data_IF_948269712596
#
_entry.id   IF_948269712596
#
_cell.length_a   1.000
_cell.length_b   1.000
_cell.length_c   1.000
_cell.angle_alpha   90.00
_cell.angle_beta   90.00
_cell.angle_gamma   90.00
#
_symmetry.space_group_name_H-M   'P 1'
#
loop_
_entity.id
_entity.type
_entity.pdbx_description
1 polymer ?
#
# COMPACT_ATOMS: atom_id res chain seq x y z
N UNK A 1 5.90 -5.94 -14.52
CA UNK A 1 4.55 -6.38 -13.84
C UNK A 1 4.56 -8.21 -14.30
N UNK A 2 3.56 -8.92 -12.99
CA UNK A 2 3.91 -10.33 -13.18
C UNK A 2 2.79 -10.79 -14.12
N UNK A 3 1.52 -10.18 -14.57
CA UNK A 3 0.66 -10.26 -15.18
C UNK A 3 -0.19 -11.29 -15.03
N UNK A 4 -0.47 -12.42 -15.55
CA UNK A 4 -0.84 -13.49 -15.75
C UNK A 4 -0.15 -14.51 -14.61
N UNK A 5 1.22 -14.46 -14.13
CA UNK A 5 1.91 -14.97 -13.10
C UNK A 5 1.39 -14.75 -12.08
N UNK A 6 0.49 -14.00 -11.80
CA UNK A 6 -0.89 -13.72 -10.45
C UNK A 6 -1.04 -14.74 -10.33
N UNK A 7 -1.90 -15.06 -11.22
CA UNK A 7 -2.96 -17.14 -11.02
C UNK A 7 -1.85 -18.15 -10.63
N UNK A 8 -0.69 -17.89 -10.36
CA UNK A 8 0.54 -19.38 -10.18
C UNK A 8 0.26 -19.04 -8.51
N UNK A 9 0.02 -20.46 -7.93
CA UNK A 9 0.61 -20.56 -6.68
C UNK A 9 1.77 -20.53 -6.02
N UNK A 10 2.76 -20.84 -6.99
CA UNK A 10 4.35 -20.43 -6.69
C UNK A 10 4.47 -18.85 -6.30
N UNK A 11 4.30 -18.16 -7.35
CA UNK A 11 4.33 -16.65 -6.86
C UNK A 11 3.90 -16.58 -5.81
N UNK A 12 2.45 -16.95 -5.38
CA UNK A 12 1.99 -16.18 -4.51
C UNK A 12 2.52 -17.21 -3.14
N UNK A 13 2.96 -18.11 -2.74
CA UNK A 13 3.70 -18.85 -1.84
C UNK A 13 5.05 -18.04 -1.80
N UNK A 14 5.69 -17.92 -2.50
CA UNK A 14 6.45 -16.72 -2.92
C UNK A 14 6.66 -15.80 -2.35
N UNK A 15 5.83 -15.20 -2.51
CA UNK A 15 5.47 -13.28 -1.80
C UNK A 15 5.26 -13.91 -0.39
N UNK A 16 4.52 -14.70 -0.04
CA UNK A 16 4.49 -14.66 1.19
C UNK A 16 5.37 -15.35 2.21
N UNK A 17 6.26 -16.01 1.67
CA UNK A 17 7.84 -16.22 2.69
C UNK A 17 8.34 -14.87 2.32
N UNK A 18 8.66 -14.66 1.39
CA UNK A 18 10.04 -13.18 0.98
C UNK A 18 8.81 -11.79 1.60
N UNK A 19 7.89 -12.15 2.17
CA UNK A 19 7.51 -10.91 3.21
C UNK A 19 7.91 -11.05 4.78
N UNK A 20 8.10 -12.78 5.00
CA UNK A 20 8.40 -13.27 6.23
C UNK A 20 10.03 -12.73 6.26
N UNK A 21 10.68 -12.98 5.61
CA UNK A 21 12.39 -12.81 5.26
C UNK A 21 12.77 -11.59 5.49
N UNK A 22 11.67 -10.60 4.55
CA UNK A 22 12.07 -9.13 4.71
C UNK A 22 10.95 -8.73 6.35
N UNK A 23 10.73 -9.47 6.92
CA UNK A 23 10.13 -8.87 8.48
C UNK A 23 11.25 -9.34 9.00
N UNK A 24 11.90 -10.27 9.03
CA UNK A 24 13.16 -10.94 9.68
C UNK A 24 14.21 -9.94 10.00
N UNK A 25 14.90 -9.97 8.40
CA UNK A 25 15.38 -8.86 7.90
C UNK A 25 15.95 -7.32 8.83
N UNK A 26 14.52 -7.17 8.73
CA UNK A 26 14.03 -5.69 9.34
C UNK A 26 13.34 -5.44 10.66
N UNK A 27 13.85 -6.52 11.82
CA UNK A 27 13.46 -6.67 13.28
C UNK A 27 13.85 -5.47 14.19
N UNK A 28 15.03 -4.97 13.79
CA UNK A 28 15.98 -4.16 14.63
C UNK A 28 15.61 -2.40 13.76
N UNK A 29 14.92 -2.15 12.50
CA UNK A 29 14.45 -1.06 12.29
C UNK A 29 13.15 -0.95 12.30
N UNK A 30 13.51 1.01 13.01
CA UNK A 30 12.42 1.16 13.64
C UNK A 30 11.12 1.48 12.73
N UNK A 31 11.48 1.91 11.20
CA UNK A 31 10.54 2.46 10.09
C UNK A 31 9.92 1.97 9.91
N UNK A 32 8.54 2.02 9.69
CA UNK A 32 7.10 1.72 9.32
C UNK A 32 7.52 0.86 7.89
N UNK A 33 7.28 -0.12 7.10
CA UNK A 33 7.40 -0.67 6.34
C UNK A 33 6.16 -0.54 5.79
N UNK A 34 5.59 -0.33 4.31
CA UNK A 34 5.00 -0.34 3.12
C UNK A 34 5.07 -1.22 2.02
N UNK A 35 5.01 -3.05 1.84
CA UNK A 35 4.89 -3.53 1.08
C UNK A 35 4.02 -4.17 -0.17
N UNK A 36 4.62 -3.86 -1.06
CA UNK A 36 3.08 -4.11 -1.82
C UNK A 36 3.43 -5.81 -2.53
N UNK A 37 2.21 -6.17 -2.75
CA UNK A 37 2.72 -7.44 -2.62
C UNK A 37 1.05 -8.14 -3.33
N UNK A 38 0.99 -9.62 -3.85
CA UNK A 38 -0.50 -10.02 -3.87
C UNK A 38 -0.53 -11.29 -3.29
N UNK A 39 -2.48 -10.74 -1.94
CA UNK A 39 -2.39 -11.88 -1.68
C UNK A 39 -3.87 -12.55 -1.29
N UNK A 40 -3.47 -13.92 -1.07
CA UNK A 40 -5.32 -14.52 -1.27
C UNK A 40 -5.76 -14.61 0.02
N UNK A 41 -6.71 -13.96 0.43
CA UNK A 41 -7.48 -14.25 1.35
C UNK A 41 -9.14 -14.60 0.39
N UNK A 42 -10.21 -15.57 1.25
CA UNK A 42 -11.33 -15.92 1.27
C UNK A 42 -11.43 -16.23 -0.12
N UNK A 43 -10.49 -17.26 -0.71
CA UNK A 43 -10.87 -17.38 -2.03
C UNK A 43 -10.67 -16.44 -3.17
N UNK A 44 -10.08 -15.13 -2.83
CA UNK A 44 -10.15 -14.31 -3.70
C UNK A 44 -8.36 -13.53 -3.30
N UNK A 45 -8.03 -13.44 -4.79
CA UNK A 45 -6.80 -12.64 -4.86
C UNK A 45 -6.61 -11.17 -4.79
N UNK A 46 -6.38 -10.55 -3.36
CA UNK A 46 -6.06 -9.03 -3.91
C UNK A 46 -4.47 -8.37 -3.88
N UNK A 47 -4.32 -7.51 -4.47
CA UNK A 47 -3.12 -6.28 -4.38
C UNK A 47 -3.47 -5.48 -3.10
N UNK A 48 -2.38 -5.66 -2.04
CA UNK A 48 -1.95 -5.38 -0.63
C UNK A 48 -0.83 -4.50 -0.52
N UNK A 49 -1.04 -3.31 0.11
CA UNK A 49 0.30 -3.01 0.77
C UNK A 49 -0.06 -4.14 2.34
N UNK A 50 1.74 -4.61 2.47
CA UNK A 50 2.05 -5.40 3.79
C UNK A 50 2.41 -4.17 4.62
N UNK A 51 2.27 -4.31 5.89
CA UNK A 51 2.60 -2.94 6.64
C UNK A 51 3.40 -3.67 7.71
N UNK A 52 4.75 -3.80 7.84
CA UNK A 52 5.77 -4.64 8.77
C UNK A 52 6.60 -3.70 9.58
N UNK A 53 6.78 -3.77 10.89
CA UNK A 53 7.49 -3.15 11.51
C UNK A 53 7.99 -4.15 12.84
N UNK A 54 9.55 -3.64 13.17
CA UNK A 54 10.09 -4.61 13.97
C UNK A 54 9.85 -5.98 14.00
N UNK A 55 10.01 -6.77 12.70
CA UNK A 55 9.58 -8.14 12.56
C UNK A 55 8.61 -8.66 12.46
N UNK A 56 7.12 -7.84 12.95
CA UNK A 56 6.05 -8.35 12.67
C UNK A 56 5.16 -7.76 11.15
N UNK A 57 4.16 -8.33 10.64
CA UNK A 57 3.37 -8.11 10.28
C UNK A 57 1.84 -7.51 10.81
N UNK A 58 2.06 -5.93 10.45
CA UNK A 58 0.71 -5.59 10.98
C UNK A 58 -0.34 -5.52 10.57
N UNK A 59 -0.62 -5.27 9.52
CA UNK A 59 -1.94 -5.11 8.82
C UNK A 59 -1.60 -5.42 7.45
N UNK A 60 -2.53 -6.37 7.10
CA UNK A 60 -2.97 -6.01 5.08
C UNK A 60 -3.76 -5.03 4.41
N UNK A 61 -3.51 -4.01 3.58
CA UNK A 61 -4.01 -2.48 3.45
C UNK A 61 -4.56 -3.41 1.83
N UNK A 62 -6.11 -3.61 1.42
CA UNK A 62 -6.14 -4.15 -0.16
C UNK A 62 -6.29 -2.72 -0.66
N UNK A 63 -5.77 -2.46 -1.98
CA UNK A 63 -6.71 -1.97 -2.65
C UNK A 63 -7.70 -1.61 -2.75
N UNK A 64 -8.29 -0.15 -2.85
CA UNK A 64 -9.84 -0.39 -3.06
C UNK A 64 -10.10 0.01 -4.53
N UNK A 65 -9.42 0.78 -5.29
CA UNK A 65 -9.95 0.78 -6.92
C UNK A 65 -8.72 0.32 -7.99
N UNK A 66 -9.78 -0.38 -8.71
CA UNK A 66 -8.49 -1.23 -9.69
C UNK A 66 -9.06 -1.03 -11.04
N UNK A 67 -7.69 -0.10 -11.67
CA UNK A 67 -7.86 0.03 -13.14
C UNK A 67 -7.95 -0.96 -13.98
N UNK A 68 -9.00 -0.65 -14.80
CA UNK A 68 -9.13 -1.82 -15.63
C UNK A 68 -9.39 -1.08 -16.97
N UNK A 69 -8.61 -0.08 -17.44
CA UNK A 69 -8.64 0.59 -18.76
C UNK A 69 -7.48 1.01 -19.72
N UNK A 70 -7.26 1.64 -20.63
CA UNK A 70 -6.21 1.39 -21.46
C UNK A 70 -4.74 0.28 -20.96
N UNK A 71 -4.00 0.55 -20.77
CA UNK A 71 -3.16 -1.17 -20.46
C UNK A 71 -3.60 -1.83 -19.29
N UNK A 72 -4.52 -1.20 -18.14
CA UNK A 72 -4.37 -1.83 -17.00
C UNK A 72 -5.58 -3.04 -17.19
N UNK A 73 -5.38 -3.98 -16.69
CA UNK A 73 -5.84 -5.06 -16.39
C UNK A 73 -6.26 -5.76 -15.24
N UNK A 74 -6.48 -4.85 -14.03
CA UNK A 74 -6.53 -5.34 -12.82
C UNK A 74 -7.21 -5.98 -11.92
N UNK A 75 -8.39 -5.56 -12.84
CA UNK A 75 -9.94 -6.41 -12.31
C UNK A 75 -9.63 -7.54 -12.61
N UNK A 76 -9.03 -8.31 -13.67
CA UNK A 76 -8.79 -9.79 -14.01
C UNK A 76 -8.22 -10.60 -13.31
N UNK A 77 -7.27 -9.83 -12.16
CA UNK A 77 -6.70 -10.92 -11.27
C UNK A 77 -6.62 -10.69 -9.73
N UNK A 78 -7.25 -9.32 -9.76
CA UNK A 78 -7.84 -8.71 -8.31
C UNK A 78 -8.81 -8.09 -8.11
N UNK A 79 -9.58 -8.48 -6.47
CA UNK A 79 -10.31 -8.30 -6.27
C UNK A 79 -10.20 -6.93 -5.29
N UNK A 80 -11.61 -5.95 -5.72
CA UNK A 80 -11.45 -4.93 -4.42
C UNK A 80 -11.61 -5.27 -2.83
N UNK A 81 -10.69 -4.26 -2.47
CA UNK A 81 -10.45 -3.94 -0.79
C UNK A 81 -11.66 -3.63 -0.51
N UNK A 82 -12.59 -2.95 -1.16
CA UNK A 82 -13.59 -1.85 -0.79
C UNK A 82 -14.66 -3.15 0.30
N UNK A 83 -15.19 -2.49 1.35
CA UNK A 83 -15.32 -3.51 2.34
C UNK A 83 -15.19 -4.56 2.90
N UNK A 84 -14.18 -5.10 2.34
CA UNK A 84 -13.65 -6.32 2.75
C UNK A 84 -12.57 -6.39 4.07
N UNK A 85 -13.03 -5.60 5.32
CA UNK A 85 -12.90 -5.81 6.50
C UNK A 85 -12.65 -6.92 7.47
N UNK A 86 -11.39 -7.43 8.35
CA UNK A 86 -11.26 -8.32 9.07
C UNK A 86 -10.25 -8.77 9.15
N UNK A 87 -9.74 -10.03 9.36
CA UNK A 87 -8.56 -10.43 9.41
C UNK A 87 -7.90 -11.61 8.12
N UNK A 88 -6.69 -11.57 8.23
CA UNK A 88 -6.00 -12.70 7.02
C UNK A 88 -4.82 -13.38 8.09
N UNK A 89 -5.46 -14.80 7.95
CA UNK A 89 -4.11 -15.76 8.85
C UNK A 89 -2.53 -15.49 8.12
N UNK A 90 -1.98 -15.48 8.43
CA UNK A 90 -0.71 -14.97 8.18
C UNK A 90 0.51 -16.04 9.02
N UNK A 91 1.48 -16.55 8.57
CA UNK A 91 2.40 -17.25 9.30
C UNK A 91 1.51 -18.23 11.04
N UNK A 92 0.60 -18.43 10.79
CA UNK A 92 -0.40 -18.46 12.19
C UNK A 92 -0.97 -17.84 13.07
N UNK A 93 -0.94 -16.32 12.72
CA UNK A 93 -1.54 -15.18 13.53
C UNK A 93 -2.64 -14.77 12.40
N UNK A 94 -3.19 -14.00 13.42
CA UNK A 94 -4.84 -12.99 12.52
C UNK A 94 -4.06 -11.45 12.40
N UNK A 95 -4.26 -11.44 11.04
CA UNK A 95 -3.31 -9.75 10.82
C UNK A 95 -4.66 -9.25 10.37
N UNK A 96 -4.45 -7.97 10.58
CA UNK A 96 -5.79 -7.15 10.75
C UNK A 96 -5.94 -6.74 8.93
N UNK A 97 -6.90 -7.07 8.60
CA UNK A 97 -6.99 -6.63 6.73
C UNK A 97 -8.38 -5.61 6.46
N UNK A 98 -8.27 -5.25 5.77
CA UNK A 98 -8.71 -3.60 5.51
C UNK A 98 -8.77 -2.49 5.07
N UNK A 99 -9.27 -1.17 4.56
CA UNK A 99 -9.16 -0.43 3.43
C UNK A 99 -9.14 1.01 4.77
N UNK A 100 -9.40 0.37 5.46
CA UNK A 100 -9.54 1.94 6.89
C UNK A 100 -8.63 1.79 7.98
N UNK A 101 -7.39 1.11 8.09
CA UNK A 101 -7.07 0.72 9.34
C UNK A 101 -5.48 2.07 9.40
N UNK A 102 -5.91 2.85 10.57
CA UNK A 102 -4.16 3.50 10.33
C UNK A 102 -3.10 2.97 11.70
N UNK A 103 -2.02 3.79 11.53
CA UNK A 103 -0.89 3.29 12.57
C UNK A 103 -0.41 4.72 13.13
N UNK A 104 -0.60 4.92 14.50
CA UNK A 104 -0.21 6.15 15.03
C UNK A 104 1.13 5.27 15.85
N UNK A 105 1.73 6.43 16.10
CA UNK A 105 3.11 6.28 16.29
C UNK A 105 3.18 6.99 18.23
N UNK A 106 3.26 5.65 18.67
CA UNK A 106 3.91 6.11 20.35
C UNK A 106 4.75 6.94 20.80
N UNK A 107 5.97 7.42 19.74
CA UNK A 107 6.80 8.11 19.94
C UNK A 107 6.98 9.56 19.71
N UNK A 108 5.92 9.68 18.67
CA UNK A 108 5.62 11.14 17.80
C UNK A 108 4.19 11.07 18.08
N UNK A 109 3.87 12.32 19.25
CA UNK A 109 2.30 12.77 18.95
C UNK A 109 1.93 13.24 17.95
N UNK A 110 0.56 13.08 17.49
CA UNK A 110 0.01 12.95 15.97
C UNK A 110 0.54 12.48 14.90
N UNK A 111 1.67 11.98 14.92
CA UNK A 111 1.76 10.77 13.54
C UNK A 111 1.02 9.92 13.54
N UNK A 112 -0.43 10.26 12.91
CA UNK A 112 -1.37 8.57 12.36
C UNK A 112 -0.44 8.71 10.97
N UNK A 113 -0.23 7.45 10.23
CA UNK A 113 0.01 7.14 9.18
C UNK A 113 -1.15 6.38 8.03
N UNK A 114 -1.83 6.85 7.46
CA UNK A 114 -2.74 6.22 6.43
C UNK A 114 -2.25 5.76 4.79
N UNK A 115 -2.72 4.18 4.40
CA UNK A 115 -2.33 3.94 3.23
C UNK A 115 -3.66 3.72 2.34
N UNK A 116 -2.52 3.78 0.82
CA UNK A 116 -3.81 3.24 -0.14
C UNK A 116 -2.28 2.92 -0.90
N UNK A 117 -3.09 2.82 -2.41
CA UNK A 117 -2.52 2.18 -3.34
C UNK A 117 -2.78 2.64 -4.76
N UNK A 118 -1.61 3.35 -5.23
CA UNK A 118 -2.00 3.85 -7.06
C UNK A 118 -3.05 4.34 -7.37
N UNK A 119 -4.05 3.74 -7.83
CA UNK A 119 -5.39 4.23 -8.50
C UNK A 119 -6.27 5.18 -7.89
N UNK A 120 -5.91 4.81 -6.14
CA UNK A 120 -7.02 5.17 -5.12
C UNK A 120 -6.95 6.40 -4.91
N UNK A 121 -5.91 7.46 -5.36
CA UNK A 121 -5.60 9.02 -5.16
C UNK A 121 -6.20 9.46 -6.51
N UNK A 122 -6.64 8.76 -7.72
CA UNK A 122 -7.10 9.45 -8.89
C UNK A 122 -8.40 9.55 -9.28
N UNK A 123 -9.26 8.76 -7.82
CA UNK A 123 -10.39 8.77 -7.82
C UNK A 123 -11.44 9.50 -7.24
N UNK A 124 -12.56 10.36 -7.27
CA UNK A 124 -13.40 11.20 -7.09
C UNK A 124 -13.74 11.22 -5.45
N UNK A 125 -13.33 9.61 -4.61
CA UNK A 125 -13.40 9.45 -3.38
C UNK A 125 -12.61 8.41 -3.31
N UNK A 126 -11.40 9.41 -2.91
CA UNK A 126 -10.19 8.10 -2.23
C UNK A 126 -9.98 8.09 -0.72
N UNK A 127 -9.45 6.48 -0.67
CA UNK A 127 -9.53 6.16 0.85
C UNK A 127 -8.74 7.38 1.74
N UNK A 128 -7.62 7.87 1.41
CA UNK A 128 -6.95 9.14 2.21
C UNK A 128 -7.93 9.95 2.53
N UNK A 129 -9.43 10.52 2.09
CA UNK A 129 -10.27 11.27 2.64
C UNK A 129 -10.87 10.91 4.32
N UNK A 130 -11.03 9.54 3.49
CA UNK A 130 -11.33 9.21 4.68
C UNK A 130 -10.50 8.74 6.07
N UNK A 131 -9.67 8.18 5.58
CA UNK A 131 -8.25 8.16 6.68
C UNK A 131 -7.91 9.78 7.24
N UNK A 132 -8.23 10.86 6.58
CA UNK A 132 -7.73 12.26 6.91
C UNK A 132 -8.55 12.72 7.98
N UNK A 133 -10.06 12.07 7.42
CA UNK A 133 -11.48 12.50 8.44
C UNK A 133 -11.25 11.60 9.90
N UNK A 134 -10.58 10.63 9.71
CA UNK A 134 -10.53 9.19 11.13
C UNK A 134 -8.99 9.86 11.76
N UNK A 135 -8.39 11.22 11.20
CA UNK A 135 -7.04 11.42 12.33
C UNK A 135 -5.54 11.41 11.28
N UNK A 136 -5.47 11.07 10.06
CA UNK A 136 -4.43 10.46 9.55
C UNK A 136 -3.74 11.56 9.19
N UNK A 137 -2.41 12.27 9.87
CA UNK A 137 -1.57 13.70 9.14
C UNK A 137 -0.56 12.74 7.96
N UNK A 138 -0.44 11.46 7.43
CA UNK A 138 0.62 11.58 6.91
C UNK A 138 0.00 10.19 5.87
N UNK A 139 -0.16 10.35 4.74
CA UNK A 139 -0.57 9.59 3.81
C UNK A 139 0.36 8.95 2.69
N UNK A 140 0.62 7.78 3.12
CA UNK A 140 1.52 6.63 1.87
C UNK A 140 0.37 6.25 0.30
N UNK A 141 0.91 6.72 -0.59
CA UNK A 141 0.76 5.87 -1.66
C UNK A 141 1.68 4.96 -2.42
N UNK A 142 1.66 3.96 -2.33
CA UNK A 142 2.12 2.61 -3.19
C UNK A 142 2.05 2.86 -4.66
N UNK A 143 2.80 3.35 -5.53
CA UNK A 143 2.39 3.94 -6.71
C UNK A 143 3.53 3.18 -7.80
N UNK A 144 2.88 2.35 -8.94
CA UNK A 144 3.94 2.14 -10.06
C UNK A 144 3.19 2.37 -11.58
N UNK A 145 2.61 3.56 -11.50
CA UNK A 145 2.27 4.38 -12.54
C UNK A 145 2.90 4.24 -13.71
N UNK A 146 2.05 4.09 -15.18
CA UNK A 146 3.15 4.68 -16.19
C UNK A 146 3.81 5.92 -16.22
N UNK A 147 4.38 5.99 -17.28
CA UNK A 147 5.22 6.95 -17.47
C UNK A 147 4.61 7.41 -18.89
N UNK A 148 3.75 8.74 -18.69
CA UNK A 148 3.25 9.20 -19.94
C UNK A 148 3.48 10.58 -20.21
N UNK A 149 4.04 11.70 -21.18
CA UNK A 149 4.75 13.03 -21.19
C UNK A 149 3.07 13.43 -20.63
N UNK A 150 3.91 14.76 -19.87
CA UNK A 150 3.13 15.61 -19.01
C UNK A 150 2.27 14.60 -17.44
N UNK A 151 2.71 13.60 -17.74
CA UNK A 151 2.10 12.90 -16.48
C UNK A 151 2.39 13.14 -14.83
N UNK A 152 4.03 13.39 -15.15
CA UNK A 152 4.65 13.79 -14.08
C UNK A 152 4.35 15.17 -13.23
N UNK A 153 3.72 16.05 -14.38
CA UNK A 153 3.62 17.26 -13.83
C UNK A 153 2.06 16.93 -13.70
N UNK A 154 1.08 16.72 -13.68
CA UNK A 154 -0.10 16.26 -13.55
C UNK A 154 0.00 15.50 -12.20
N UNK A 155 0.69 14.66 -12.13
CA UNK A 155 0.39 13.70 -10.85
C UNK A 155 1.02 14.68 -9.43
N UNK A 156 2.28 15.05 -9.77
CA UNK A 156 2.78 16.29 -8.89
C UNK A 156 1.89 17.40 -8.22
N UNK A 157 0.92 17.95 -8.84
CA UNK A 157 0.26 18.31 -8.89
C UNK A 157 -0.99 17.88 -8.09
N UNK A 158 -2.01 16.91 -8.42
CA UNK A 158 -2.91 16.02 -7.34
C UNK A 158 -2.02 15.62 -6.42
N UNK A 159 -0.64 15.51 -5.64
CA UNK A 159 -0.40 15.48 -5.14
C UNK A 159 -0.29 16.37 -3.74
N UNK A 160 0.18 17.44 -4.21
CA UNK A 160 0.09 18.72 -3.60
C UNK A 160 -1.54 19.36 -3.23
N UNK A 161 -1.86 18.91 -4.10
CA UNK A 161 -3.39 19.27 -3.97
C UNK A 161 -3.98 18.15 -3.18
N UNK A 162 -3.92 17.02 -3.04
CA UNK A 162 -4.40 16.08 -2.27
C UNK A 162 -3.67 16.83 -0.66
N UNK A 163 -2.55 16.93 -0.74
CA UNK A 163 -2.33 17.12 0.27
C UNK A 163 -2.33 18.61 1.37
N UNK A 164 -2.58 19.63 0.49
CA UNK A 164 -3.07 20.71 0.98
C UNK A 164 -4.56 21.00 1.28
N UNK A 165 -5.27 19.65 0.72
CA UNK A 165 -6.83 19.97 0.75
C UNK A 165 -7.10 19.10 2.66
N UNK A 166 -6.38 17.74 2.44
CA UNK A 166 -6.57 16.83 3.24
C UNK A 166 -5.48 17.49 5.07
N UNK A 167 -4.89 18.38 4.58
CA UNK A 167 -3.74 19.01 6.06
C UNK A 167 -3.24 18.01 6.49
N UNK A 168 -2.45 17.18 5.48
CA UNK A 168 -1.55 15.81 5.59
C UNK A 168 -0.38 15.72 4.57
N UNK A 169 0.69 15.36 5.15
CA UNK A 169 1.88 15.21 4.94
C UNK A 169 1.21 13.93 3.34
N UNK A 170 1.74 14.07 2.37
CA UNK A 170 2.03 13.00 1.38
C UNK A 170 3.69 12.56 0.46
N UNK A 171 3.34 11.43 0.97
CA UNK A 171 4.44 10.06 0.90
C UNK A 171 4.05 9.30 -0.10
N UNK A 172 4.45 9.77 -1.02
CA UNK A 172 4.48 9.25 -2.75
C UNK A 172 5.93 8.41 -2.75
N UNK A 173 5.98 6.90 -3.24
CA UNK A 173 7.33 6.47 -3.92
C UNK A 173 7.17 6.00 -5.05
N UNK A 174 7.91 6.86 -5.65
CA UNK A 174 8.14 6.52 -7.41
C UNK A 174 9.12 5.19 -7.60
N UNK A 175 8.64 3.85 -8.27
CA UNK A 175 9.79 3.36 -8.71
C UNK A 175 10.79 3.81 -9.84
N UNK A 176 11.58 4.17 -9.41
CA UNK A 176 12.26 4.34 -10.13
C UNK A 176 13.94 3.05 -9.62
N UNK A 177 14.04 2.23 -11.07
CA UNK A 177 14.64 1.10 -10.78
C UNK A 177 16.06 1.72 -10.39
N UNK A 178 16.39 1.96 -8.90
CA UNK A 178 18.00 2.40 -8.77
C UNK A 178 18.65 1.48 -7.43
N UNK A 179 19.58 0.94 -8.19
CA UNK A 179 20.08 0.11 -7.01
C UNK A 179 20.86 1.00 -5.99
N UNK A 180 20.32 1.15 -5.02
CA UNK A 180 20.68 1.95 -3.72
C UNK A 180 19.74 2.45 -2.40
N UNK A 181 19.85 1.93 -0.89
CA UNK A 181 18.77 1.89 -0.34
C UNK A 181 19.33 3.55 0.06
N UNK A 182 18.50 4.49 0.03
CA UNK A 182 19.12 5.79 0.41
C UNK A 182 17.17 5.81 1.32
N UNK A 183 18.10 5.70 2.85
CA UNK A 183 17.44 6.12 4.28
C UNK A 183 16.73 7.53 4.10
N UNK A 184 15.73 7.37 5.44
CA UNK A 184 15.35 8.97 5.82
C UNK A 184 16.15 9.48 6.36
N UNK A 185 16.54 10.87 5.55
CA UNK A 185 17.08 11.78 6.68
C UNK A 185 16.36 13.06 6.63
N UNK A 186 15.93 12.82 8.49
CA UNK A 186 14.95 14.27 8.68
C UNK A 186 15.36 15.42 8.11
#
# INVERSE_FOLDING_TARGET
SCSDLFLQDKLLASAREQLGVIADRTAECDALLFIGMPLEKDHKLFNVAAVVQHGHVLAFIPKTYLPNYGEFYEARHFASGEGQDGYCRYQGEEIPFGTDILFECDTVEGLVVGCEICEDIWTPNPPNTRHALAGATVMVNLSASNELVGKDTYREELVKLTSARLIAGFQRRRWRVHTGCSLWRS
#
